data_IF_970133669640
#
_entry.id   IF_970133669640
#
_cell.length_a   1.000
_cell.length_b   1.000
_cell.length_c   1.000
_cell.angle_alpha   90.00
_cell.angle_beta   90.00
_cell.angle_gamma   90.00
#
_symmetry.space_group_name_H-M   'P 1'
#
loop_
_entity.id
_entity.type
_entity.pdbx_description
1 polymer ?
#
# COMPACT_ATOMS: atom_id res chain seq x y z
N UNK A 1 14.46 1.64 9.73
CA UNK A 1 13.25 2.72 8.98
C UNK A 1 13.37 1.85 7.63
N UNK A 2 12.11 1.68 6.98
CA UNK A 2 12.46 0.49 6.06
C UNK A 2 10.46 0.19 5.51
N UNK A 3 10.18 0.30 4.11
CA UNK A 3 8.57 -0.35 3.57
C UNK A 3 9.54 -1.58 2.89
N UNK A 4 8.88 -2.34 3.60
CA UNK A 4 8.69 -3.96 3.02
C UNK A 4 7.50 -3.98 1.88
N UNK A 5 8.37 -4.70 0.86
CA UNK A 5 7.31 -4.88 -0.05
C UNK A 5 6.99 -6.73 -0.73
N UNK A 6 5.70 -7.19 -0.58
CA UNK A 6 5.93 -8.57 -0.59
C UNK A 6 4.28 -9.00 -1.63
N UNK A 7 4.34 -9.49 -2.63
CA UNK A 7 3.70 -10.23 -3.83
C UNK A 7 3.02 -11.40 -3.67
N UNK A 8 1.75 -11.84 -3.39
CA UNK A 8 0.89 -13.14 -3.76
C UNK A 8 0.69 -13.00 -4.90
N UNK A 9 0.27 -14.36 -5.96
CA UNK A 9 -0.16 -14.30 -7.09
C UNK A 9 -1.91 -15.11 -7.18
N UNK A 10 -1.89 -15.89 -5.74
CA UNK A 10 -3.36 -16.36 -5.48
C UNK A 10 -3.75 -15.67 -4.17
N UNK A 11 -4.52 -14.87 -4.49
CA UNK A 11 -5.01 -14.09 -4.73
C UNK A 11 -4.18 -13.15 -5.12
N UNK A 12 -4.14 -12.37 -6.37
CA UNK A 12 -3.36 -11.23 -6.65
C UNK A 12 -3.36 -10.12 -5.60
N UNK A 13 -1.81 -10.12 -4.85
CA UNK A 13 -1.97 -9.16 -3.82
C UNK A 13 -0.84 -8.29 -3.73
N UNK A 14 -0.39 -6.82 -3.83
CA UNK A 14 0.84 -6.45 -3.13
C UNK A 14 0.50 -5.76 -2.13
N UNK A 15 1.75 -6.03 -0.98
CA UNK A 15 1.61 -6.15 0.46
C UNK A 15 3.05 -4.54 0.70
N UNK A 16 2.49 -3.87 1.36
CA UNK A 16 3.39 -2.71 1.99
C UNK A 16 3.38 -2.77 3.28
N UNK A 17 4.54 -2.89 4.22
CA UNK A 17 4.55 -2.72 5.48
C UNK A 17 5.35 -1.46 5.76
N UNK A 18 5.19 -0.66 6.34
CA UNK A 18 6.05 1.12 6.39
C UNK A 18 6.29 1.08 8.21
N UNK A 19 7.62 0.87 8.47
CA UNK A 19 8.29 0.76 10.06
C UNK A 19 9.35 1.75 10.05
N UNK A 20 8.93 2.22 11.20
CA UNK A 20 10.03 3.92 11.70
C UNK A 20 9.23 4.72 10.84
N UNK A 21 10.63 5.73 10.53
CA UNK A 21 9.99 7.02 10.11
C UNK A 21 9.65 6.30 8.55
N UNK A 22 9.17 7.20 7.98
CA UNK A 22 9.30 7.36 6.17
C UNK A 22 9.04 8.41 6.09
N UNK A 23 10.20 9.05 4.66
CA UNK A 23 10.13 9.88 3.92
C UNK A 23 9.91 9.62 2.41
N UNK A 24 9.30 11.01 2.03
CA UNK A 24 8.98 11.09 0.26
C UNK A 24 10.13 10.14 -0.51
N UNK A 25 11.40 9.85 -0.16
CA UNK A 25 12.57 9.21 -1.09
C UNK A 25 12.48 7.71 -1.02
N UNK A 26 11.81 7.38 0.31
CA UNK A 26 11.32 6.28 0.37
C UNK A 26 10.19 5.55 -0.33
N UNK A 27 9.48 6.23 0.14
CA UNK A 27 7.98 6.08 -1.34
C UNK A 27 7.93 6.35 -2.28
N UNK A 28 9.13 7.07 -3.34
CA UNK A 28 9.35 7.03 -4.84
C UNK A 28 10.26 6.09 -5.01
N UNK A 29 10.99 5.60 -4.03
CA UNK A 29 11.85 4.06 -4.66
C UNK A 29 11.22 3.09 -4.00
N UNK A 30 10.40 3.16 -3.36
CA UNK A 30 9.09 1.41 -2.82
C UNK A 30 8.29 1.44 -4.23
N UNK A 31 7.66 3.06 -4.69
CA UNK A 31 6.74 2.85 -5.80
C UNK A 31 7.20 2.31 -6.71
N UNK A 32 8.49 3.35 -7.50
CA UNK A 32 9.35 3.17 -8.85
C UNK A 32 9.63 1.29 -8.72
N UNK A 33 10.39 1.13 -7.46
CA UNK A 33 10.36 -0.64 -7.50
C UNK A 33 9.11 -1.42 -7.16
N UNK A 34 8.14 -1.16 -6.97
CA UNK A 34 6.85 -1.80 -7.43
C UNK A 34 6.45 -2.13 -9.03
N UNK A 35 6.33 -0.51 -9.52
CA UNK A 35 5.90 -0.66 -10.82
C UNK A 35 6.83 -2.20 -11.88
N UNK A 36 7.68 -1.95 -11.23
CA UNK A 36 8.76 -3.02 -12.17
C UNK A 36 9.28 -4.42 -11.56
N UNK A 37 8.58 -4.74 -10.38
CA UNK A 37 8.50 -5.90 -9.69
C UNK A 37 7.74 -6.81 -11.10
N UNK A 38 8.52 -7.91 -12.02
CA UNK A 38 8.53 -9.24 -12.18
C UNK A 38 6.82 -9.97 -11.53
N UNK A 39 6.80 -9.93 -9.94
CA UNK A 39 6.06 -10.23 -9.59
C UNK A 39 4.60 -9.54 -8.91
N UNK A 40 4.58 -8.16 -9.62
CA UNK A 40 3.12 -7.09 -9.45
C UNK A 40 3.09 -7.34 -10.64
N UNK A 41 1.45 -8.24 -11.11
CA UNK A 41 0.25 -8.13 -11.41
C UNK A 41 -0.39 -6.46 -11.60
N UNK A 42 -1.42 -6.42 -12.90
CA UNK A 42 -2.06 -5.28 -12.87
C UNK A 42 -3.15 -5.38 -12.08
N UNK A 43 -3.89 -5.01 -11.54
CA UNK A 43 -5.10 -4.78 -10.85
C UNK A 43 -5.21 -5.60 -9.43
N UNK A 44 -3.82 -6.09 -8.99
CA UNK A 44 -3.95 -6.74 -7.81
C UNK A 44 -4.48 -5.62 -6.69
N UNK A 45 -4.77 -6.05 -5.73
CA UNK A 45 -5.14 -5.21 -4.24
C UNK A 45 -4.32 -5.06 -3.68
N UNK A 46 -4.39 -4.30 -3.13
CA UNK A 46 -2.83 -3.72 -2.47
C UNK A 46 -3.53 -3.06 -0.59
N UNK A 47 -2.60 -4.38 0.02
CA UNK A 47 -2.92 -3.97 1.55
C UNK A 47 -1.19 -3.32 2.15
N UNK A 48 -1.54 -1.99 2.58
CA UNK A 48 -0.89 -1.28 3.57
C UNK A 48 -1.25 -1.34 4.84
N UNK A 49 -0.39 -1.47 5.31
CA UNK A 49 0.28 -1.69 6.67
C UNK A 49 1.73 -0.94 7.72
N UNK A 50 0.33 0.17 8.53
CA UNK A 50 1.07 1.73 8.86
C UNK A 50 0.90 1.38 10.34
N UNK A 51 0.75 0.63 10.93
CA UNK A 51 1.15 -0.29 12.71
C UNK A 51 2.38 0.46 12.83
N UNK A 52 3.26 0.37 12.70
CA UNK A 52 4.59 0.62 13.06
C UNK A 52 4.97 1.76 12.67
N UNK A 53 4.53 2.55 11.82
CA UNK A 53 5.14 4.33 11.10
C UNK A 53 4.73 5.07 12.75
N UNK A 54 6.35 5.31 12.72
CA UNK A 54 6.87 6.28 14.00
C UNK A 54 6.76 7.91 13.79
N UNK A 55 6.86 8.13 12.62
CA UNK A 55 7.13 9.68 11.73
C UNK A 55 6.66 9.25 10.12
N UNK A 56 6.37 10.71 10.03
CA UNK A 56 6.17 10.79 8.56
C UNK A 56 6.65 12.17 7.99
N UNK A 57 7.57 12.21 7.33
CA UNK A 57 7.97 13.30 6.74
C UNK A 57 7.79 13.33 4.93
N UNK A 58 6.38 13.67 5.00
CA UNK A 58 5.65 13.25 4.06
C UNK A 58 4.87 15.00 2.89
N UNK A 59 5.40 16.02 2.12
CA UNK A 59 5.48 16.34 1.44
C UNK A 59 3.72 16.15 0.34
N UNK A 60 3.00 17.23 0.34
CA UNK A 60 1.68 16.86 0.02
C UNK A 60 1.54 16.72 -1.37
N UNK A 61 2.24 18.23 -1.69
CA UNK A 61 2.67 18.40 -3.04
C UNK A 61 3.75 17.44 -4.08
N UNK A 62 4.28 17.14 -3.13
CA UNK A 62 5.23 15.70 -4.03
C UNK A 62 4.18 14.19 -3.95
N UNK A 63 3.91 14.36 -3.04
CA UNK A 63 2.90 12.96 -3.10
C UNK A 63 2.28 13.28 -4.45
N UNK A 64 0.91 14.06 -4.38
CA UNK A 64 0.27 14.65 -5.55
C UNK A 64 0.89 14.31 -7.31
N UNK A 65 2.21 15.00 -6.85
CA UNK A 65 2.73 14.20 -8.11
C UNK A 65 2.86 13.04 -8.35
N UNK A 66 3.67 12.18 -7.24
CA UNK A 66 3.61 10.66 -7.66
C UNK A 66 2.26 10.16 -7.79
N UNK A 67 1.07 10.62 -7.33
CA UNK A 67 -0.20 9.88 -8.22
C UNK A 67 -0.68 10.55 -9.29
N UNK A 68 -0.21 11.45 -9.32
CA UNK A 68 -0.61 12.11 -11.18
C UNK A 68 0.10 11.06 -11.85
N UNK A 69 1.39 10.58 -11.28
CA UNK A 69 2.17 9.65 -12.45
C UNK A 69 1.68 8.48 -12.24
N UNK A 70 1.18 7.98 -11.54
CA UNK A 70 0.74 6.61 -11.03
C UNK A 70 -0.79 6.55 -12.10
N UNK A 71 -1.50 7.73 -11.92
CA UNK A 71 -2.74 7.57 -13.06
C UNK A 71 -2.33 7.25 -14.24
N UNK A 72 -0.96 8.32 -14.49
CA UNK A 72 -0.69 8.23 -15.93
C UNK A 72 -0.23 6.57 -16.67
N UNK A 73 0.93 6.30 -15.25
CA UNK A 73 1.07 4.93 -15.83
C UNK A 73 0.62 3.44 -16.29
N UNK A 74 -1.37 3.93 -15.28
CA UNK A 74 -2.03 2.60 -15.41
C UNK A 74 -2.75 2.72 -16.22
N UNK A 75 -2.10 3.08 -18.06
CA UNK A 75 -3.36 3.29 -19.31
C UNK A 75 -4.68 2.71 -19.52
N UNK A 76 -4.62 0.67 -18.56
CA UNK A 76 -6.03 0.23 -18.75
C UNK A 76 -6.61 0.26 -17.09
N UNK A 77 -8.07 0.53 -17.30
CA UNK A 77 -8.39 1.04 -16.02
C UNK A 77 -8.55 -0.55 -15.42
N UNK A 78 -8.15 -1.33 -14.60
CA UNK A 78 -8.29 -1.97 -13.78
C UNK A 78 -8.49 -1.51 -12.27
N UNK A 79 -9.87 -2.30 -11.86
CA UNK A 79 -10.06 -1.75 -10.37
C UNK A 79 -9.33 -2.61 -9.50
N UNK A 80 -8.90 -1.52 -8.63
CA UNK A 80 -7.95 -1.88 -7.59
C UNK A 80 -8.45 -1.47 -6.35
N UNK A 81 -8.77 -2.87 -4.93
CA UNK A 81 -9.26 -2.24 -3.81
C UNK A 81 -7.29 -1.51 -2.95
N UNK A 82 -7.53 -0.48 -2.57
CA UNK A 82 -6.63 -0.24 -1.88
C UNK A 82 -6.85 -0.16 -0.07
N UNK A 83 -6.15 -0.97 0.86
CA UNK A 83 -6.83 -0.96 2.07
C UNK A 83 -5.79 -0.63 3.07
N UNK A 84 -5.74 0.24 3.93
CA UNK A 84 -4.69 0.82 4.81
C UNK A 84 -5.14 0.38 6.12
N UNK A 85 -4.13 -0.29 6.87
CA UNK A 85 -4.57 -0.58 8.33
C UNK A 85 -3.67 0.72 8.91
N UNK A 86 -4.18 0.81 9.76
CA UNK A 86 -3.89 2.46 10.59
C UNK A 86 -4.09 2.42 11.88
N UNK A 87 -3.40 2.06 12.99
CA UNK A 87 -4.43 2.47 14.08
C UNK A 87 -3.51 3.47 14.79
N UNK A 88 -2.38 3.91 14.66
CA UNK A 88 -2.08 5.34 15.03
C UNK A 88 -2.81 6.17 14.65
N UNK A 89 -2.90 7.10 15.23
CA UNK A 89 -3.68 8.56 14.43
C UNK A 89 -2.56 9.49 13.60
N UNK A 90 -0.95 8.86 14.12
CA UNK A 90 -0.18 9.83 12.41
C UNK A 90 -0.26 8.63 11.10
N UNK A 91 -0.53 6.74 11.43
CA UNK A 91 -0.74 5.94 9.90
C UNK A 91 -1.77 6.56 9.80
N UNK A 92 -2.95 6.78 10.10
CA UNK A 92 -4.57 6.81 10.17
C UNK A 92 -4.49 8.75 9.78
N UNK A 93 -3.80 9.59 9.73
CA UNK A 93 -3.37 11.00 8.95
C UNK A 93 -2.82 10.64 8.26
N UNK A 94 -2.06 9.69 7.46
CA UNK A 94 -1.16 9.98 6.17
C UNK A 94 -1.92 8.95 5.39
N UNK A 95 -2.99 8.02 6.02
CA UNK A 95 -3.85 7.22 5.11
C UNK A 95 -4.71 8.19 4.37
N UNK A 96 -5.48 8.68 5.23
CA UNK A 96 -6.51 9.61 4.88
C UNK A 96 -5.99 10.32 4.33
N UNK A 97 -5.11 11.33 4.26
CA UNK A 97 -4.21 12.13 3.50
C UNK A 97 -4.15 11.63 1.85
N UNK A 98 -3.33 10.53 1.79
CA UNK A 98 -3.38 9.94 0.57
C UNK A 98 -4.92 9.57 -0.17
N UNK A 99 -5.51 9.36 0.69
CA UNK A 99 -7.29 8.92 0.00
C UNK A 99 -7.93 10.06 -0.56
N UNK A 100 -7.87 11.31 0.46
CA UNK A 100 -8.34 12.30 -0.21
C UNK A 100 -7.46 12.85 -1.41
N UNK A 101 -6.36 12.74 -1.72
CA UNK A 101 -5.52 12.68 -2.51
C UNK A 101 -5.67 12.20 -4.09
N UNK A 102 -6.51 10.61 -3.85
CA UNK A 102 -6.20 9.82 -4.68
C UNK A 102 -7.80 9.70 -4.93
N UNK A 103 -8.67 10.16 -4.69
CA UNK A 103 -9.85 10.75 -4.66
C UNK A 103 -9.92 11.76 -5.47
N UNK A 104 -10.78 11.62 -6.99
CA UNK A 104 -10.45 12.26 -8.18
C UNK A 104 -9.25 12.03 -9.15
N UNK A 105 -8.03 11.44 -8.86
CA UNK A 105 -7.35 11.19 -9.60
C UNK A 105 -7.32 9.81 -10.76
N UNK A 106 -8.10 9.25 -9.73
CA UNK A 106 -8.37 7.00 -10.07
C UNK A 106 -9.94 7.30 -10.31
N UNK A 107 -10.61 7.24 -11.06
CA UNK A 107 -11.78 6.25 -10.79
C UNK A 107 -11.84 4.81 -10.50
N UNK A 108 -10.87 4.15 -10.72
CA UNK A 108 -10.89 2.96 -10.58
C UNK A 108 -9.95 2.44 -9.59
N UNK A 109 -9.69 3.28 -8.60
CA UNK A 109 -8.61 2.94 -6.86
C UNK A 109 -9.57 3.17 -6.13
N UNK A 110 -10.28 2.20 -5.44
CA UNK A 110 -11.09 2.13 -4.07
C UNK A 110 -10.10 2.24 -2.91
N UNK A 111 -9.90 3.22 -2.26
CA UNK A 111 -9.36 3.18 -1.11
C UNK A 111 -10.13 3.41 0.43
N UNK A 112 -9.42 2.65 1.09
CA UNK A 112 -10.55 2.37 2.57
C UNK A 112 -8.94 2.61 4.02
N UNK A 113 -9.46 3.53 5.15
CA UNK A 113 -8.82 3.19 5.85
C UNK A 113 -9.08 3.08 6.85
N UNK A 114 -8.75 1.92 7.44
CA UNK A 114 -9.01 1.02 9.18
C UNK A 114 -8.18 1.08 10.14
N UNK A 115 -8.85 1.60 11.23
CA UNK A 115 -7.97 1.04 12.81
C UNK A 115 -7.80 -0.16 13.00
N UNK A 116 -8.71 -1.54 12.73
CA UNK A 116 -8.48 -2.32 12.82
C UNK A 116 -7.94 -3.67 11.97
N UNK A 117 -7.03 -4.63 12.39
CA UNK A 117 -5.91 -4.97 11.43
C UNK A 117 -6.88 -6.36 10.59
N UNK A 118 -7.91 -6.69 11.57
CA UNK A 118 -8.84 -7.58 10.74
C UNK A 118 -10.47 -7.64 10.53
N UNK A 119 -10.32 -6.43 10.36
CA UNK A 119 -11.31 -5.35 9.35
C UNK A 119 -10.49 -5.28 8.16
N UNK A 120 -9.46 -4.52 8.57
CA UNK A 120 -8.87 -4.47 6.86
C UNK A 120 -8.08 -5.53 6.11
N UNK A 121 -8.38 -6.77 6.63
CA UNK A 121 -7.94 -8.05 6.16
C UNK A 121 -9.30 -8.27 5.40
N UNK A 122 -10.48 -8.33 6.04
CA UNK A 122 -11.79 -8.84 5.67
C UNK A 122 -12.21 -8.04 4.82
N UNK A 123 -11.87 -6.93 4.78
CA UNK A 123 -12.67 -6.17 3.65
C UNK A 123 -11.66 -6.24 1.90
N UNK A 124 -10.66 -6.84 2.10
CA UNK A 124 -9.56 -7.56 1.01
C UNK A 124 -10.40 -9.43 0.79
N UNK A 125 -11.22 -9.89 1.75
CA UNK A 125 -11.52 -11.36 1.63
C UNK A 125 -10.14 -12.03 1.97
N UNK A 126 -9.56 -11.49 3.03
CA UNK A 126 -8.17 -12.24 3.32
C UNK A 126 -8.25 -13.17 4.52
N UNK A 127 -8.09 -13.47 5.15
CA UNK A 127 -7.86 -14.56 6.57
C UNK A 127 -7.24 -13.85 7.15
N UNK A 128 -7.12 -14.16 8.74
CA UNK A 128 -6.36 -13.71 9.70
C UNK A 128 -5.09 -13.73 10.03
N UNK A 129 -5.18 -15.39 9.26
CA UNK A 129 -3.73 -16.24 9.79
C UNK A 129 -2.89 -16.02 8.66
N UNK A 130 -3.53 -15.54 7.18
CA UNK A 130 -2.78 -14.97 6.44
C UNK A 130 -1.60 -13.47 6.63
N UNK A 131 -2.40 -12.94 7.82
CA UNK A 131 -1.75 -11.85 8.52
C UNK A 131 -0.70 -12.08 8.90
N UNK A 132 -0.29 -13.51 9.69
CA UNK A 132 0.28 -14.53 10.55
C UNK A 132 1.63 -14.85 9.71
N UNK A 133 1.58 -15.25 8.58
CA UNK A 133 2.16 -15.66 7.52
C UNK A 133 3.08 -14.57 6.75
N UNK A 134 2.27 -13.02 6.77
CA UNK A 134 2.55 -12.05 6.27
C UNK A 134 3.66 -10.96 7.13
N UNK A 135 3.63 -10.93 8.01
CA UNK A 135 4.35 -10.39 8.94
C UNK A 135 5.75 -11.38 9.33
N UNK A 136 5.75 -12.52 9.10
CA UNK A 136 7.04 -13.67 8.82
C UNK A 136 7.54 -13.06 7.32
N UNK A 137 6.86 -12.99 6.42
CA UNK A 137 7.47 -13.19 5.23
C UNK A 137 9.00 -12.08 4.84
N UNK A 138 9.97 -12.19 5.21
CA UNK A 138 11.60 -11.34 4.93
C UNK A 138 11.20 -10.48 3.47
N UNK A 139 12.09 -9.97 2.93
CA UNK A 139 12.36 -9.46 2.08
C UNK A 139 12.18 -10.01 0.89
N UNK A 140 11.75 -10.36 -0.40
CA UNK A 140 12.92 -11.27 -1.45
C UNK A 140 12.40 -12.06 -1.69
N UNK A 141 11.76 -13.34 -0.99
CA UNK A 141 11.55 -14.69 -1.39
C UNK A 141 9.94 -14.73 -2.53
N UNK A 142 10.35 -14.86 -3.37
CA UNK A 142 9.30 -15.86 -4.12
C UNK A 142 9.64 -16.94 -4.02
N UNK A 143 8.16 -17.44 -3.58
CA UNK A 143 7.77 -19.22 -3.99
C UNK A 143 6.90 -19.02 -4.49
N UNK A 144 7.43 -19.90 -5.63
CA UNK A 144 6.21 -20.34 -6.80
C UNK A 144 5.59 -21.82 -6.76
#
# INVERSE_FOLDING_TARGET
MTIHRSYLVHPPLALFRYEGRVDMAMLLEAFGAHRVDPAHVPGSDVFADLTDLTEAALDFEVLRHLLTDAAMHYRTPCETRLVFVAPTDLGYGVARMYQSMSAGLSAHERVEVLRDRTTALAALGLQPDLALWMARATPGRRQG
#
